data_IF_178683748152
#
_entry.id   IF_178683748152
#
_cell.length_a   1.000
_cell.length_b   1.000
_cell.length_c   1.000
_cell.angle_alpha   90.00
_cell.angle_beta   90.00
_cell.angle_gamma   90.00
#
_symmetry.space_group_name_H-M   'P 1'
#
loop_
_entity.id
_entity.type
_entity.pdbx_description
1 polymer ?
#
# COMPACT_ATOMS: atom_id res chain seq x y z
N UNK A 1 54.90 17.05 -24.83
CA UNK A 1 54.11 15.81 -25.16
C UNK A 1 54.35 14.85 -23.95
N UNK A 2 53.68 13.73 -23.16
CA UNK A 2 52.49 13.34 -23.87
C UNK A 2 51.89 13.14 -22.22
N UNK A 3 50.87 13.88 -21.87
CA UNK A 3 50.22 13.80 -20.60
C UNK A 3 49.07 12.07 -21.16
N UNK A 4 49.81 10.81 -20.67
CA UNK A 4 49.02 9.81 -20.83
C UNK A 4 49.67 8.36 -19.80
N UNK A 5 48.53 8.22 -18.91
CA UNK A 5 48.10 7.17 -18.00
C UNK A 5 48.32 7.76 -16.49
N UNK A 6 47.35 8.76 -16.58
CA UNK A 6 46.75 9.24 -15.09
C UNK A 6 45.07 8.77 -15.24
N UNK A 7 44.80 7.33 -16.14
CA UNK A 7 43.45 6.58 -16.13
C UNK A 7 43.05 6.11 -15.92
N UNK A 8 43.44 4.97 -15.15
CA UNK A 8 42.81 3.93 -14.49
C UNK A 8 42.26 3.63 -13.19
N UNK A 9 41.86 4.88 -12.31
CA UNK A 9 41.54 4.30 -10.87
C UNK A 9 40.19 5.34 -10.85
N UNK A 10 39.30 5.18 -11.78
CA UNK A 10 37.80 5.19 -11.30
C UNK A 10 37.16 3.52 -12.08
N UNK A 11 37.39 2.85 -11.50
CA UNK A 11 36.95 1.16 -11.68
C UNK A 11 35.86 1.51 -11.10
N UNK A 12 34.58 2.35 -11.41
CA UNK A 12 33.06 2.02 -11.29
C UNK A 12 32.88 1.17 -10.42
N UNK A 13 32.66 1.65 -9.21
CA UNK A 13 31.85 1.25 -8.24
C UNK A 13 30.50 1.26 -7.93
N UNK A 14 30.00 0.77 -9.16
CA UNK A 14 28.61 1.00 -9.15
C UNK A 14 27.76 -0.73 -9.24
N UNK A 15 28.44 -1.28 -8.43
CA UNK A 15 27.44 -3.03 -7.59
C UNK A 15 26.88 -2.35 -7.10
N UNK A 16 25.35 -2.67 -7.78
CA UNK A 16 24.35 -3.44 -6.70
C UNK A 16 24.21 -2.54 -5.91
N UNK A 17 22.87 -1.41 -6.03
CA UNK A 17 21.44 -1.06 -6.02
C UNK A 17 20.26 -2.26 -6.62
N UNK A 18 20.97 -3.42 -6.22
CA UNK A 18 19.27 -4.25 -6.46
C UNK A 18 18.31 -4.19 -5.61
N UNK A 19 17.35 -3.35 -6.17
CA UNK A 19 16.14 -2.60 -5.86
C UNK A 19 15.31 -4.15 -4.94
N UNK A 20 15.51 -4.29 -3.64
CA UNK A 20 14.30 -5.65 -3.53
C UNK A 20 12.74 -5.67 -3.92
N UNK A 21 12.75 -5.83 -5.40
CA UNK A 21 11.97 -6.18 -5.96
C UNK A 21 11.14 -7.44 -5.22
N UNK A 22 10.29 -7.30 -4.36
CA UNK A 22 9.38 -8.49 -3.69
C UNK A 22 9.03 -9.23 -4.32
N UNK A 23 8.82 -10.28 -4.61
CA UNK A 23 8.44 -11.17 -5.44
C UNK A 23 6.63 -10.89 -5.35
N UNK A 24 5.55 -11.37 -6.49
CA UNK A 24 4.61 -11.62 -6.24
C UNK A 24 3.97 -12.96 -4.98
N UNK A 25 3.02 -12.21 -4.26
CA UNK A 25 2.58 -13.70 -3.47
C UNK A 25 1.97 -14.24 -4.31
N UNK A 26 1.77 -15.66 -3.86
CA UNK A 26 0.88 -16.64 -4.54
C UNK A 26 -0.54 -16.46 -4.02
N UNK A 27 -1.41 -15.87 -4.49
CA UNK A 27 -2.99 -15.40 -3.72
C UNK A 27 -3.49 -17.31 -3.91
N UNK A 28 -4.06 -17.13 -3.09
CA UNK A 28 -5.11 -18.79 -3.44
C UNK A 28 -6.27 -18.47 -4.61
N UNK A 29 -6.52 -19.01 -5.43
CA UNK A 29 -7.73 -19.04 -6.27
C UNK A 29 -8.89 -19.13 -5.33
N UNK A 30 -9.00 -19.99 -4.38
CA UNK A 30 -10.08 -20.25 -3.70
C UNK A 30 -10.97 -19.53 -2.33
N UNK A 31 -8.99 -18.63 -2.43
CA UNK A 31 -9.85 -17.27 -1.10
C UNK A 31 -10.90 -16.51 -0.98
N UNK A 32 -11.38 -16.62 -0.09
CA UNK A 32 -12.61 -15.84 0.75
C UNK A 32 -11.93 -14.45 0.99
N UNK A 33 -12.65 -13.68 0.95
CA UNK A 33 -12.57 -11.97 1.01
C UNK A 33 -11.90 -11.69 2.70
N UNK A 34 -12.21 -12.69 3.46
CA UNK A 34 -12.31 -12.69 4.62
C UNK A 34 -10.82 -13.28 4.99
N UNK A 35 -10.52 -14.50 4.30
CA UNK A 35 -9.46 -15.19 4.35
C UNK A 35 -7.99 -13.97 3.49
N UNK A 36 -8.37 -13.72 2.45
CA UNK A 36 -7.51 -12.80 2.12
C UNK A 36 -7.15 -11.37 2.77
N UNK A 37 -8.20 -10.71 3.64
CA UNK A 37 -7.66 -9.85 4.45
C UNK A 37 -7.22 -10.07 5.97
N UNK A 38 -6.92 -11.43 6.15
CA UNK A 38 -6.43 -11.80 7.24
C UNK A 38 -4.73 -12.01 6.48
N UNK A 39 -5.07 -12.76 5.44
CA UNK A 39 -3.29 -13.08 5.01
C UNK A 39 -2.98 -11.53 4.82
N UNK A 40 -3.40 -10.54 4.59
CA UNK A 40 -2.90 -9.27 4.58
C UNK A 40 -2.50 -8.34 5.47
N UNK A 41 -3.49 -8.53 6.72
CA UNK A 41 -2.99 -8.09 8.13
C UNK A 41 -2.13 -9.25 8.85
N UNK A 42 -1.62 -10.45 8.45
CA UNK A 42 -0.37 -11.14 9.00
C UNK A 42 0.66 -10.70 7.96
N UNK A 43 0.43 -10.56 6.78
CA UNK A 43 1.99 -10.03 6.21
C UNK A 43 2.05 -8.68 6.74
N UNK A 44 1.28 -7.69 7.09
CA UNK A 44 1.78 -6.57 7.33
C UNK A 44 2.52 -6.52 8.83
N UNK A 45 1.34 -7.63 9.62
CA UNK A 45 2.43 -7.47 10.96
C UNK A 45 3.59 -8.04 11.17
N UNK A 46 4.07 -9.16 10.12
CA UNK A 46 5.02 -9.32 9.68
C UNK A 46 6.42 -8.48 9.38
N UNK A 47 5.70 -7.20 9.19
CA UNK A 47 6.39 -6.22 7.99
C UNK A 47 6.35 -6.61 6.61
N UNK A 48 5.78 -7.28 6.20
CA UNK A 48 6.06 -7.52 4.76
C UNK A 48 5.02 -6.69 3.79
N UNK A 49 4.96 -5.26 3.84
CA UNK A 49 3.92 -4.65 3.41
C UNK A 49 3.39 -4.65 1.87
N UNK A 50 4.46 -5.00 1.21
CA UNK A 50 4.01 -5.00 -0.59
C UNK A 50 2.91 -6.49 -0.45
N UNK A 51 3.64 -6.94 0.33
CA UNK A 51 2.48 -8.44 0.11
C UNK A 51 1.29 -8.50 0.91
N UNK A 52 0.83 -7.64 1.90
CA UNK A 52 0.03 -7.14 2.69
C UNK A 52 -0.79 -6.60 1.45
N UNK A 53 -0.34 -5.59 0.63
CA UNK A 53 -0.86 -4.78 -0.34
C UNK A 53 -1.30 -5.38 -1.40
N UNK A 54 -0.92 -6.76 -2.24
CA UNK A 54 -1.20 -7.67 -2.98
C UNK A 54 -2.36 -8.69 -2.89
N UNK A 55 -2.15 -8.92 -1.41
CA UNK A 55 -3.39 -9.57 -0.59
C UNK A 55 -4.63 -8.53 -1.06
N UNK A 56 -4.33 -7.03 -0.08
CA UNK A 56 -5.76 -6.43 0.14
C UNK A 56 -5.76 -6.27 -1.93
N UNK A 57 -5.03 -5.89 -2.72
CA UNK A 57 -5.43 -5.65 -4.22
C UNK A 57 -6.23 -7.05 -4.67
N UNK A 58 -6.02 -8.27 -4.17
CA UNK A 58 -6.59 -9.37 -4.47
C UNK A 58 -8.40 -9.02 -3.78
N UNK A 59 -8.70 -8.62 -2.82
CA UNK A 59 -9.79 -8.37 -2.80
C UNK A 59 -10.77 -7.54 -3.32
N UNK A 60 -10.10 -6.56 -3.85
CA UNK A 60 -10.38 -4.86 -4.62
C UNK A 60 -10.69 -6.18 -6.33
N UNK A 61 -10.09 -6.70 -6.39
CA UNK A 61 -10.00 -7.00 -7.64
C UNK A 61 -10.79 -8.20 -7.77
N UNK A 62 -11.27 -8.94 -7.32
CA UNK A 62 -11.83 -10.67 -7.20
C UNK A 62 -13.29 -10.17 -6.13
N UNK A 63 -13.66 -9.11 -5.44
CA UNK A 63 -14.94 -9.27 -4.79
C UNK A 63 -15.22 -7.59 -4.71
N UNK A 64 -15.07 -7.19 -5.49
CA UNK A 64 -15.59 -5.74 -6.07
C UNK A 64 -17.06 -5.19 -5.22
N UNK A 65 -17.82 -6.06 -5.14
CA UNK A 65 -19.28 -6.11 -4.59
C UNK A 65 -19.16 -6.06 -3.24
N UNK A 66 -18.37 -7.03 -2.14
CA UNK A 66 -18.12 -6.97 -0.54
C UNK A 66 -17.20 -5.90 -0.38
N UNK A 67 -18.28 -4.78 -0.46
CA UNK A 67 -18.19 -3.17 0.11
C UNK A 67 -17.93 -3.13 1.48
N UNK A 68 -17.79 -3.93 2.49
CA UNK A 68 -17.12 -4.34 4.20
C UNK A 68 -15.31 -4.55 3.97
N UNK A 69 -15.20 -5.57 2.68
CA UNK A 69 -14.26 -5.88 2.41
C UNK A 69 -13.14 -5.16 2.00
N UNK A 70 -13.57 -4.55 0.96
CA UNK A 70 -13.02 -3.65 -0.06
C UNK A 70 -12.92 -2.14 0.39
N UNK A 71 -13.65 -1.47 1.88
CA UNK A 71 -13.31 -0.57 2.15
C UNK A 71 -12.16 -0.90 3.14
N UNK A 72 -12.39 -1.98 4.01
CA UNK A 72 -11.06 -2.64 4.84
C UNK A 72 -9.81 -2.79 3.51
N UNK A 73 -9.65 -3.27 2.52
CA UNK A 73 -8.57 -3.06 2.00
C UNK A 73 -8.56 -1.64 1.39
N UNK A 74 -9.02 -0.56 1.01
CA UNK A 74 -8.78 0.69 0.48
C UNK A 74 -8.19 1.30 1.62
N UNK A 75 -8.60 1.18 3.28
CA UNK A 75 -8.35 2.02 4.41
C UNK A 75 -6.80 1.39 4.68
N UNK A 76 -6.47 0.20 4.70
CA UNK A 76 -5.23 -0.79 4.72
C UNK A 76 -4.16 -0.50 4.20
N UNK A 77 -4.97 -0.26 2.66
CA UNK A 77 -3.56 0.29 1.46
C UNK A 77 -2.93 1.31 1.71
N UNK A 78 -3.78 2.28 2.25
CA UNK A 78 -3.72 3.67 2.43
C UNK A 78 -2.91 4.30 3.68
N UNK A 79 -3.30 3.12 4.71
CA UNK A 79 -2.18 3.37 6.37
C UNK A 79 -1.24 2.40 6.29
N UNK A 80 -1.06 1.68 4.64
CA UNK A 80 0.43 0.87 4.94
C UNK A 80 1.62 2.30 4.10
N UNK A 81 0.82 2.83 3.51
CA UNK A 81 1.87 4.30 2.25
C UNK A 81 1.99 5.18 3.56
N UNK A 82 0.92 5.50 3.95
CA UNK A 82 1.23 6.43 5.28
C UNK A 82 1.91 6.34 6.70
N UNK A 83 1.80 4.66 6.75
CA UNK A 83 3.24 4.14 7.58
C UNK A 83 4.58 3.69 7.08
N UNK A 84 4.67 4.30 5.72
CA UNK A 84 6.25 4.29 4.91
C UNK A 84 6.22 5.26 5.14
N UNK A 85 5.69 6.83 5.37
CA UNK A 85 6.18 7.96 5.71
C UNK A 85 6.02 8.50 3.80
N UNK A 86 4.81 7.98 2.86
CA UNK A 86 4.88 8.50 1.46
C UNK A 86 3.33 8.59 1.85
N UNK A 87 3.85 10.14 1.95
CA UNK A 87 2.39 10.61 2.29
C UNK A 87 1.38 11.29 1.05
N UNK A 88 2.59 11.14 -0.04
CA UNK A 88 2.07 11.64 -1.60
C UNK A 88 1.29 10.45 -2.37
N UNK A 89 1.59 9.25 -2.07
CA UNK A 89 0.68 8.06 -2.37
C UNK A 89 -0.67 8.25 -1.03
N UNK A 90 -0.03 8.28 0.35
CA UNK A 90 -1.87 8.25 1.49
C UNK A 90 -2.50 8.69 0.88
N UNK A 91 -2.09 10.43 0.84
CA UNK A 91 -3.10 11.24 0.89
C UNK A 91 -4.12 11.09 0.09
N UNK A 92 -4.09 10.71 -1.20
CA UNK A 92 -5.00 10.66 -2.86
C UNK A 92 -5.76 9.31 -2.00
N UNK A 93 -5.44 8.50 -1.66
CA UNK A 93 -5.55 7.48 -1.12
C UNK A 93 -7.06 7.17 0.01
N UNK A 94 -6.23 7.75 0.94
CA UNK A 94 -7.98 7.84 2.24
C UNK A 94 -8.71 9.30 1.67
N UNK A 95 -8.44 10.24 0.31
CA UNK A 95 -9.81 11.02 0.08
C UNK A 95 -10.39 10.33 -0.72
N UNK A 96 -9.76 9.01 -1.20
CA UNK A 96 -10.68 8.16 -2.70
C UNK A 96 -11.79 7.58 -1.01
N UNK A 97 -10.83 6.81 -0.53
CA UNK A 97 -11.64 6.14 0.43
C UNK A 97 -12.65 6.95 1.30
N UNK A 98 -12.37 8.39 1.72
CA UNK A 98 -13.70 8.57 2.38
C UNK A 98 -14.89 9.16 1.43
N UNK A 99 -14.68 9.51 0.28
CA UNK A 99 -15.99 9.58 -0.55
C UNK A 99 -16.49 8.64 -0.88
N UNK A 100 -15.80 7.45 -0.57
CA UNK A 100 -17.37 6.14 -0.93
C UNK A 100 -18.83 6.47 0.45
N UNK A 101 -18.32 7.52 1.33
CA UNK A 101 -19.20 7.76 2.80
C UNK A 101 -19.99 8.92 2.29
N UNK A 102 -20.05 9.06 0.80
CA UNK A 102 -21.17 9.98 0.56
C UNK A 102 -22.09 9.71 -0.76
N UNK A 103 -21.73 8.45 -0.77
CA UNK A 103 -22.31 7.31 -1.47
C UNK A 103 -23.28 6.95 -0.96
N UNK A 104 -24.74 6.54 -1.70
CA UNK A 104 -25.94 5.85 -1.24
C UNK A 104 -25.68 4.23 -0.11
N UNK A 105 -24.59 3.49 -0.80
CA UNK A 105 -24.35 2.25 -0.18
C UNK A 105 -23.34 2.63 0.87
N UNK A 106 -23.26 4.03 1.57
CA UNK A 106 -22.56 4.32 2.98
C UNK A 106 -23.43 3.60 4.01
N UNK A 107 -24.19 3.82 3.73
CA UNK A 107 -24.83 2.48 5.43
C UNK A 107 -24.42 1.15 5.16
N UNK A 108 -23.60 0.21 4.74
CA UNK A 108 -23.15 -0.68 3.95
C UNK A 108 -21.23 -0.83 4.60
N UNK A 109 -21.09 0.22 4.40
CA UNK A 109 -19.47 0.60 4.45
C UNK A 109 -19.07 0.71 6.56
N UNK A 110 -18.13 -0.30 6.73
CA UNK A 110 -17.78 -0.29 8.53
C UNK A 110 -17.40 1.46 8.95
N UNK A 111 -18.20 2.10 9.70
CA UNK A 111 -17.98 3.22 9.99
C UNK A 111 -16.56 3.01 10.20
N UNK A 112 -15.73 2.66 11.20
CA UNK A 112 -14.55 2.99 11.47
C UNK A 112 -13.72 3.14 10.90
N UNK A 113 -13.59 2.82 9.23
CA UNK A 113 -12.40 3.22 8.55
C UNK A 113 -12.39 4.72 8.13
N UNK A 114 -13.71 5.19 8.24
CA UNK A 114 -14.22 6.71 7.80
C UNK A 114 -13.13 7.74 9.05
N UNK A 115 -13.68 7.39 10.43
CA UNK A 115 -13.30 7.96 11.40
C UNK A 115 -11.76 7.83 11.40
N UNK A 116 -10.97 6.91 11.19
CA UNK A 116 -9.90 6.77 11.01
C UNK A 116 -9.08 7.41 10.15
N UNK A 117 -10.01 7.20 8.95
CA UNK A 117 -9.69 8.08 7.38
C UNK A 117 -9.05 9.41 7.98
N UNK A 118 -9.94 9.91 8.20
CA UNK A 118 -10.08 11.29 8.58
C UNK A 118 -9.48 12.10 9.51
N UNK A 119 -9.00 11.06 10.12
CA UNK A 119 -7.88 11.45 11.21
C UNK A 119 -6.26 11.08 11.12
N UNK A 120 -6.04 9.70 10.21
CA UNK A 120 -4.84 10.04 9.61
C UNK A 120 -4.28 11.14 8.05
N UNK A 121 -5.61 11.38 7.46
CA UNK A 121 -5.65 12.39 6.60
C UNK A 121 -5.29 14.09 6.96
N UNK A 122 -6.31 14.37 8.10
CA UNK A 122 -5.53 15.47 9.13
C UNK A 122 -4.39 15.84 9.48
N UNK A 123 -3.54 14.13 10.06
CA UNK A 123 -1.86 14.28 10.18
C UNK A 123 -1.17 14.34 9.44
N UNK A 124 -1.63 13.92 8.23
CA UNK A 124 -0.74 14.47 6.49
C UNK A 124 -0.71 15.48 6.28
N UNK A 125 -1.89 16.11 6.14
CA UNK A 125 -2.20 17.85 6.37
C UNK A 125 -1.34 18.47 6.87
N UNK A 126 -1.17 18.52 8.55
CA UNK A 126 -0.39 18.67 9.26
C UNK A 126 1.03 19.05 8.83
N UNK A 127 1.40 18.14 8.31
CA UNK A 127 3.11 17.45 7.98
C UNK A 127 3.62 18.69 6.55
N UNK A 128 2.61 18.78 5.80
CA UNK A 128 2.71 19.77 4.44
C UNK A 128 2.75 20.91 4.99
#
# INVERSE_FOLDING_TARGET
MRFLRLSVLMAVSAAAVLSCASLPVSVPEGASPAELVQMAQNAAERGKNEAAVQYYQAVLDRFPEDLPSVCAAEYEIAFIRYKEKDYGQAKPLFIRLLARYDSPDAALLPAQYKVLGEKILAMIELKE
#
